data_IF_422248118559
#
_entry.id   IF_422248118559
#
_cell.length_a   1.000
_cell.length_b   1.000
_cell.length_c   1.000
_cell.angle_alpha   90.00
_cell.angle_beta   90.00
_cell.angle_gamma   90.00
#
_symmetry.space_group_name_H-M   'P 1'
#
loop_
_entity.id
_entity.type
_entity.pdbx_description
1 polymer ?
#
# COMPACT_ATOMS: atom_id res chain seq x y z
N UNK A 1 -21.84 -12.62 -14.33
CA UNK A 1 -20.15 -12.65 -13.94
C UNK A 1 -19.90 -11.41 -14.57
N UNK A 2 -18.81 -11.02 -13.93
CA UNK A 2 -18.08 -9.54 -14.22
C UNK A 2 -17.68 -9.70 -15.52
N UNK A 3 -18.00 -8.64 -16.26
CA UNK A 3 -17.53 -8.82 -17.63
C UNK A 3 -15.96 -8.60 -17.36
N UNK A 4 -15.33 -8.37 -16.82
CA UNK A 4 -13.49 -8.44 -16.46
C UNK A 4 -13.13 -10.03 -16.34
N UNK A 5 -14.10 -10.92 -16.40
CA UNK A 5 -13.64 -12.81 -16.30
C UNK A 5 -14.32 -12.83 -17.59
N UNK A 6 -14.57 -12.34 -18.08
CA UNK A 6 -14.83 -13.10 -19.66
C UNK A 6 -13.53 -12.44 -20.26
N UNK A 7 -13.22 -11.42 -20.37
CA UNK A 7 -11.70 -11.08 -21.00
C UNK A 7 -10.67 -11.48 -20.78
N UNK A 8 -10.52 -12.35 -19.40
CA UNK A 8 -9.47 -12.93 -19.07
C UNK A 8 -9.25 -14.01 -19.71
N UNK A 9 -10.18 -14.67 -20.21
CA UNK A 9 -10.22 -16.12 -21.25
C UNK A 9 -9.62 -15.78 -22.83
N UNK A 10 -9.44 -15.06 -22.76
CA UNK A 10 -8.47 -14.41 -23.88
C UNK A 10 -7.37 -14.02 -24.18
N UNK A 11 -6.42 -13.70 -23.04
CA UNK A 11 -5.17 -13.33 -22.36
C UNK A 11 -4.19 -14.47 -22.38
N UNK A 12 -2.97 -13.47 -22.93
CA UNK A 12 -2.05 -14.89 -23.12
C UNK A 12 -0.91 -15.12 -22.10
N UNK A 13 -1.24 -14.62 -21.06
CA UNK A 13 -0.45 -14.81 -19.62
C UNK A 13 -1.33 -14.18 -18.00
N UNK A 14 -1.25 -14.47 -17.21
CA UNK A 14 -1.38 -13.12 -16.20
C UNK A 14 -0.52 -13.16 -15.16
N UNK A 15 -0.26 -11.58 -14.95
CA UNK A 15 0.38 -11.34 -14.18
C UNK A 15 -0.17 -10.84 -13.05
N UNK A 16 0.04 -11.84 -12.05
CA UNK A 16 -0.49 -11.19 -10.63
C UNK A 16 0.69 -10.71 -9.54
N UNK A 17 0.67 -9.53 -9.27
CA UNK A 17 1.49 -8.50 -8.46
C UNK A 17 1.62 -8.95 -7.17
N UNK A 18 1.73 -10.06 -7.09
CA UNK A 18 1.96 -10.80 -5.72
C UNK A 18 2.80 -11.71 -5.42
N UNK A 19 3.62 -12.58 -4.24
CA UNK A 19 3.92 -13.15 -4.12
C UNK A 19 3.43 -14.75 -4.23
N UNK A 20 3.94 -16.25 -4.28
CA UNK A 20 3.17 -17.02 -4.23
C UNK A 20 2.86 -17.69 -2.64
N UNK A 21 4.20 -17.02 -1.60
CA UNK A 21 3.66 -17.64 -0.15
C UNK A 21 3.31 -16.41 0.36
N UNK A 22 2.26 -15.32 -0.71
CA UNK A 22 1.69 -14.73 0.20
C UNK A 22 0.47 -15.25 0.22
N UNK A 23 0.24 -15.57 -1.05
CA UNK A 23 -1.46 -15.84 -1.37
C UNK A 23 -1.71 -17.73 -2.44
N UNK A 24 -1.11 -18.62 -1.99
CA UNK A 24 -0.94 -19.53 -2.57
C UNK A 24 -2.46 -20.27 -3.09
N UNK A 25 -3.50 -19.62 -2.22
CA UNK A 25 -4.85 -19.98 -2.54
C UNK A 25 -5.20 -19.36 -4.01
N UNK A 26 -5.17 -17.99 -4.09
CA UNK A 26 -5.42 -17.27 -4.89
C UNK A 26 -4.52 -18.02 -6.45
N UNK A 27 -3.56 -17.89 -6.28
CA UNK A 27 -2.94 -18.30 -7.53
C UNK A 27 -2.84 -20.12 -7.93
N UNK A 28 -3.19 -20.96 -7.31
CA UNK A 28 -3.35 -22.16 -7.19
C UNK A 28 -4.87 -21.83 -7.81
N UNK A 29 -6.02 -21.53 -7.37
CA UNK A 29 -7.20 -21.19 -8.08
C UNK A 29 -7.11 -20.76 -9.72
N UNK A 30 -6.36 -19.55 -9.56
CA UNK A 30 -6.64 -18.89 -11.13
C UNK A 30 -5.17 -20.03 -12.13
N UNK A 31 -4.33 -20.77 -11.81
CA UNK A 31 -3.43 -21.49 -12.23
C UNK A 31 -4.64 -23.08 -12.44
N UNK A 32 -5.40 -23.56 -12.27
CA UNK A 32 -6.47 -24.48 -12.07
C UNK A 32 -7.10 -24.05 -13.12
N UNK A 33 -7.80 -22.65 -13.15
CA UNK A 33 -8.55 -22.39 -14.20
C UNK A 33 -8.62 -22.08 -14.97
N UNK A 34 -7.22 -21.49 -15.36
CA UNK A 34 -6.99 -20.65 -16.87
C UNK A 34 -5.63 -21.76 -17.44
N UNK A 35 -6.14 -21.70 -18.89
CA UNK A 35 -5.10 -22.91 -19.71
C UNK A 35 -3.86 -22.00 -20.05
N UNK A 36 -3.87 -20.89 -19.77
CA UNK A 36 -2.61 -20.25 -19.85
C UNK A 36 -1.95 -19.98 -19.03
N UNK A 37 -0.30 -19.51 -18.67
CA UNK A 37 0.29 -19.66 -17.37
C UNK A 37 -0.18 -18.46 -16.32
N UNK A 38 0.12 -18.16 -15.34
CA UNK A 38 -0.01 -17.72 -14.46
C UNK A 38 1.51 -17.06 -13.61
N UNK A 39 1.48 -16.21 -13.77
CA UNK A 39 2.94 -15.68 -13.29
C UNK A 39 2.97 -14.98 -12.13
N UNK A 40 3.40 -14.90 -10.59
CA UNK A 40 3.84 -13.82 -9.70
C UNK A 40 4.45 -13.01 -9.70
N UNK A 41 4.95 -11.81 -10.05
CA UNK A 41 5.40 -10.54 -10.08
C UNK A 41 5.86 -10.30 -8.76
N UNK A 42 6.68 -10.60 -7.86
CA UNK A 42 7.15 -10.22 -6.78
C UNK A 42 6.42 -8.69 -6.71
N UNK A 43 6.30 -7.57 -5.82
CA UNK A 43 5.40 -6.92 -5.93
C UNK A 43 6.23 -5.29 -6.52
N UNK A 44 5.40 -5.25 -7.40
CA UNK A 44 5.77 -3.79 -8.20
C UNK A 44 6.20 -2.79 -7.28
N UNK A 45 6.13 -2.44 -5.97
CA UNK A 45 6.51 -1.30 -5.74
C UNK A 45 7.68 -0.75 -6.27
N UNK A 46 7.89 0.33 -6.82
CA UNK A 46 8.77 1.20 -7.59
C UNK A 46 9.92 0.95 -6.41
N UNK A 47 10.93 0.84 -6.46
CA UNK A 47 12.40 0.86 -6.21
C UNK A 47 12.76 2.18 -6.69
N UNK A 48 12.26 3.05 -6.69
CA UNK A 48 13.22 4.32 -6.69
C UNK A 48 14.11 4.29 -5.89
N UNK A 49 15.75 4.24 -6.44
CA UNK A 49 16.63 4.45 -5.53
C UNK A 49 16.24 5.50 -5.15
N UNK A 50 16.45 5.39 -3.98
CA UNK A 50 16.88 6.62 -2.95
C UNK A 50 18.02 7.40 -3.76
N UNK A 51 18.08 7.98 -4.71
CA UNK A 51 19.44 8.65 -4.98
C UNK A 51 19.74 9.25 -3.67
N UNK A 52 20.83 9.12 -2.86
CA UNK A 52 21.40 10.25 -1.98
C UNK A 52 22.55 10.83 -2.78
N UNK A 53 21.80 11.50 -3.72
CA UNK A 53 22.14 12.50 -4.90
C UNK A 53 21.76 14.10 -4.57
N UNK A 54 22.68 13.89 -3.94
CA UNK A 54 23.05 16.14 -3.36
C UNK A 54 21.54 16.85 -4.00
N UNK A 55 21.11 17.31 -2.81
CA UNK A 55 20.37 18.88 -3.20
C UNK A 55 18.40 18.79 -3.08
N UNK A 56 18.27 18.03 -2.25
CA UNK A 56 17.10 18.23 -1.48
C UNK A 56 17.31 18.48 -0.03
N UNK A 57 16.99 18.79 0.92
CA UNK A 57 17.54 18.89 2.38
C UNK A 57 16.57 17.92 2.62
N UNK A 58 17.05 16.58 3.66
CA UNK A 58 15.94 15.77 4.17
C UNK A 58 14.69 16.37 5.08
N UNK A 59 13.53 15.51 4.60
CA UNK A 59 12.68 16.65 4.87
C UNK A 59 12.38 16.29 6.42
N UNK A 60 11.97 17.43 6.96
CA UNK A 60 12.22 17.90 8.61
C UNK A 60 11.50 16.23 8.86
N UNK A 61 10.22 15.83 8.93
CA UNK A 61 9.69 14.35 9.65
C UNK A 61 10.72 13.72 9.18
N UNK A 62 11.50 12.90 8.67
CA UNK A 62 12.52 12.15 8.50
C UNK A 62 13.70 12.54 9.64
N UNK A 63 13.82 13.95 9.63
CA UNK A 63 14.67 14.05 10.88
C UNK A 63 14.10 13.46 12.14
N UNK A 64 12.97 14.14 12.43
CA UNK A 64 11.59 13.88 13.49
C UNK A 64 11.87 11.77 14.05
N UNK A 65 11.52 11.48 12.71
CA UNK A 65 11.65 10.10 12.30
C UNK A 65 12.58 9.48 13.60
N UNK A 66 13.85 10.14 13.04
CA UNK A 66 15.14 9.41 13.23
C UNK A 66 15.45 9.77 14.69
N UNK A 67 14.91 10.48 15.45
CA UNK A 67 14.57 10.74 16.63
C UNK A 67 13.74 9.66 17.67
N UNK A 68 12.87 9.16 17.25
CA UNK A 68 12.28 8.14 18.03
C UNK A 68 12.95 6.85 18.30
N UNK A 69 12.47 6.20 19.28
CA UNK A 69 12.51 4.97 19.04
C UNK A 69 12.10 3.78 18.50
N UNK A 70 12.86 3.07 18.21
CA UNK A 70 12.32 2.06 16.97
C UNK A 70 10.85 1.16 17.42
N UNK A 71 10.46 1.11 16.20
CA UNK A 71 8.94 0.44 16.38
C UNK A 71 7.89 1.24 16.75
N UNK A 72 8.38 2.58 17.08
CA UNK A 72 7.63 3.15 17.99
C UNK A 72 6.32 4.79 17.55
N UNK A 73 6.40 4.65 16.18
CA UNK A 73 5.21 5.49 15.42
C UNK A 73 4.77 5.01 14.54
N UNK A 74 3.44 5.23 14.70
CA UNK A 74 1.91 4.58 13.83
C UNK A 74 2.71 5.32 13.00
N UNK A 75 2.47 4.99 11.31
CA UNK A 75 2.80 5.21 9.86
C UNK A 75 0.51 5.40 9.75
N UNK A 76 -0.09 6.23 9.56
CA UNK A 76 -1.48 6.67 9.14
C UNK A 76 -1.37 7.10 7.37
N UNK A 77 -2.09 6.76 6.79
CA UNK A 77 -2.24 7.10 5.17
C UNK A 77 -3.44 6.09 4.93
N UNK A 78 -4.59 6.71 4.28
CA UNK A 78 -5.47 6.18 3.06
C UNK A 78 -5.50 6.19 1.67
N UNK A 79 -3.88 6.29 1.29
CA UNK A 79 -3.10 6.26 -0.29
C UNK A 79 -3.89 7.52 -0.84
N UNK A 80 -3.88 7.60 -1.99
CA UNK A 80 -3.83 8.33 -3.04
C UNK A 80 -5.43 8.57 -3.62
N UNK A 81 -6.10 7.21 -3.28
CA UNK A 81 -7.62 7.01 -3.98
C UNK A 81 -8.84 7.19 -3.15
N UNK A 82 -8.37 7.19 -1.96
CA UNK A 82 -10.10 6.84 -0.98
C UNK A 82 -9.64 8.49 -0.27
N UNK A 83 -10.92 8.70 -0.28
CA UNK A 83 -11.53 10.02 0.46
C UNK A 83 -12.27 9.42 1.83
N UNK A 84 -11.74 9.87 3.21
CA UNK A 84 -12.53 9.51 4.25
C UNK A 84 -13.36 10.61 4.86
N UNK A 85 -14.60 10.44 5.31
CA UNK A 85 -15.31 11.39 5.65
C UNK A 85 -14.98 12.83 6.66
N UNK A 86 -15.22 13.38 7.01
CA UNK A 86 -14.98 14.39 8.16
C UNK A 86 -15.41 13.57 9.34
N UNK A 87 -16.60 13.11 9.49
CA UNK A 87 -16.79 12.18 10.36
C UNK A 87 -16.01 11.37 10.90
N UNK A 88 -15.52 10.35 9.87
CA UNK A 88 -14.87 8.99 9.88
C UNK A 88 -13.24 9.72 10.51
N UNK A 89 -12.74 10.89 9.87
CA UNK A 89 -11.48 11.47 10.45
C UNK A 89 -11.59 12.14 11.67
N UNK A 90 -12.77 12.49 12.24
CA UNK A 90 -13.23 12.80 13.66
C UNK A 90 -12.60 11.80 14.72
N UNK A 91 -13.53 10.52 14.33
CA UNK A 91 -13.22 9.61 14.55
C UNK A 91 -12.04 8.89 15.31
N UNK A 92 -11.13 8.96 13.61
CA UNK A 92 -9.78 8.55 13.92
C UNK A 92 -8.89 9.59 14.98
N UNK A 93 -9.05 10.70 14.81
CA UNK A 93 -8.09 11.76 15.27
C UNK A 93 -8.69 11.69 17.14
N UNK A 94 -9.73 10.88 17.44
CA UNK A 94 -10.35 11.01 19.07
C UNK A 94 -9.24 9.43 19.39
N UNK A 95 -9.51 8.45 18.65
CA UNK A 95 -8.97 7.53 19.00
C UNK A 95 -7.20 7.44 18.93
N UNK A 96 -6.63 8.30 17.92
CA UNK A 96 -5.24 8.59 18.45
C UNK A 96 -4.72 9.44 19.18
N UNK A 97 -5.85 10.26 20.06
CA UNK A 97 -5.66 10.99 20.80
C UNK A 97 -5.59 10.33 22.19
N UNK A 98 -6.70 9.41 22.09
CA UNK A 98 -6.95 8.70 23.75
C UNK A 98 -5.87 7.09 23.42
N UNK A 99 -5.17 6.58 22.30
CA UNK A 99 -4.12 6.17 22.28
C UNK A 99 -2.79 6.44 23.25
N UNK A 100 -2.34 7.69 22.95
CA UNK A 100 -1.00 7.99 23.23
C UNK A 100 0.22 7.73 22.28
N UNK A 101 0.09 7.24 21.45
CA UNK A 101 0.79 6.65 20.35
C UNK A 101 1.53 8.12 19.68
N UNK A 102 2.81 8.26 19.43
CA UNK A 102 3.49 8.63 18.29
C UNK A 102 2.52 8.52 17.12
N UNK A 103 2.87 9.21 16.12
CA UNK A 103 1.84 9.17 14.69
C UNK A 103 2.37 10.11 14.21
N UNK A 104 2.53 9.11 12.92
CA UNK A 104 2.40 10.17 11.34
C UNK A 104 1.76 9.96 10.39
N UNK A 105 0.82 11.11 10.29
CA UNK A 105 0.34 10.89 9.42
C UNK A 105 -0.32 11.75 8.07
N UNK A 106 -0.39 11.19 7.08
CA UNK A 106 -0.30 12.30 5.87
C UNK A 106 -1.74 12.64 5.87
N UNK A 107 -2.16 13.33 6.22
CA UNK A 107 -3.77 14.38 5.80
C UNK A 107 -3.88 14.44 4.49
N UNK A 108 -4.84 14.28 4.37
CA UNK A 108 -5.59 15.68 3.12
C UNK A 108 -5.95 16.74 3.23
N UNK A 109 -5.59 17.97 3.13
CA UNK A 109 -5.97 19.18 3.10
C UNK A 109 -7.84 18.78 2.84
N UNK A 110 -8.87 20.11 3.29
CA UNK A 110 -10.12 20.21 3.02
C UNK A 110 -9.52 21.27 1.69
N UNK A 111 -10.20 20.83 0.62
CA UNK A 111 -10.15 22.21 -0.42
C UNK A 111 -11.62 22.71 0.11
#
# INVERSE_FOLDING_TARGET
MNPCFEELSKAKYLLFPSAYELEPKAVDFFTSKFHFPVYTTRSLIPFQELSAGNDVSEPEYIRWLDEQPEISVLYISQGSFLSVSEAETEEIVGGIRESGVLFLWVARGDS
#
